data_IF_445652826951
#
_entry.id   IF_445652826951
#
_cell.length_a   1.000
_cell.length_b   1.000
_cell.length_c   1.000
_cell.angle_alpha   90.00
_cell.angle_beta   90.00
_cell.angle_gamma   90.00
#
_symmetry.space_group_name_H-M   'P 1'
#
loop_
_entity.id
_entity.type
_entity.pdbx_description
1 polymer ?
#
# COMPACT_ATOMS: atom_id res chain seq x y z
N UNK A 1 7.42 -24.85 6.16
CA UNK A 1 7.44 -23.30 5.99
C UNK A 1 6.02 -22.82 5.95
N UNK A 2 5.62 -22.65 6.86
CA UNK A 2 3.74 -22.08 6.85
C UNK A 2 4.29 -20.20 7.05
N UNK A 3 4.20 -19.86 5.97
CA UNK A 3 4.35 -18.27 6.23
C UNK A 3 3.13 -17.76 6.93
N UNK A 4 3.48 -16.70 8.23
CA UNK A 4 2.51 -15.93 8.70
C UNK A 4 1.82 -15.04 8.17
N UNK A 5 0.59 -14.96 8.08
CA UNK A 5 -0.26 -14.51 7.20
C UNK A 5 -0.60 -12.79 6.80
N UNK A 6 0.32 -12.37 7.89
CA UNK A 6 0.42 -11.68 8.65
C UNK A 6 1.64 -11.00 7.28
N UNK A 7 2.46 -11.38 7.28
CA UNK A 7 4.03 -11.27 6.33
C UNK A 7 3.11 -11.38 4.94
N UNK A 8 2.21 -12.12 3.92
CA UNK A 8 1.62 -12.24 2.97
C UNK A 8 0.97 -11.12 3.09
N UNK A 9 0.40 -10.58 4.03
CA UNK A 9 -0.93 -9.21 4.01
C UNK A 9 0.06 -7.95 3.70
N UNK A 10 0.70 -8.42 4.45
CA UNK A 10 1.87 -6.56 4.60
C UNK A 10 2.41 -6.75 3.03
N UNK A 11 3.34 -7.69 2.71
CA UNK A 11 3.76 -7.51 1.57
C UNK A 11 3.03 -7.18 0.88
N UNK A 12 1.27 -7.57 0.46
CA UNK A 12 1.19 -7.63 -0.82
C UNK A 12 0.20 -6.16 -0.63
N UNK A 13 -0.22 -5.34 0.21
CA UNK A 13 -0.78 -4.53 1.00
C UNK A 13 0.09 -3.16 0.69
N UNK A 14 1.30 -2.84 1.11
CA UNK A 14 2.51 -2.37 0.90
C UNK A 14 2.86 -2.52 -0.76
N UNK A 15 2.98 -3.49 -1.36
CA UNK A 15 2.94 -3.45 -2.81
C UNK A 15 2.08 -2.89 -3.39
N UNK A 16 1.29 -3.25 -3.24
CA UNK A 16 0.02 -2.71 -3.78
C UNK A 16 -0.01 -0.99 -4.02
N UNK A 17 0.21 -0.78 -2.25
CA UNK A 17 -0.21 0.96 -2.35
C UNK A 17 1.30 1.76 -3.01
N UNK A 18 2.60 1.22 -3.10
CA UNK A 18 3.70 1.75 -3.38
C UNK A 18 3.42 1.74 -5.27
N UNK A 19 3.18 0.40 -5.49
CA UNK A 19 2.65 0.37 -7.44
C UNK A 19 1.92 1.18 -7.60
N UNK A 20 0.62 1.82 -6.50
CA UNK A 20 -0.20 2.45 -7.18
C UNK A 20 0.17 4.02 -7.18
N UNK A 21 1.38 4.55 -6.41
CA UNK A 21 2.06 5.44 -5.92
C UNK A 21 2.81 5.77 -7.52
N UNK A 22 3.10 4.62 -7.84
CA UNK A 22 4.35 4.35 -8.91
C UNK A 22 3.32 4.81 -10.71
N UNK A 23 2.72 4.23 -10.21
CA UNK A 23 1.48 4.32 -11.29
C UNK A 23 1.27 5.79 -11.55
N UNK A 24 0.48 6.53 -10.17
CA UNK A 24 0.30 8.14 -10.31
C UNK A 24 1.25 8.98 -10.80
N UNK A 25 2.49 8.47 -10.22
CA UNK A 25 3.85 9.14 -10.22
C UNK A 25 4.16 9.34 -11.68
N UNK A 26 4.27 8.34 -12.84
CA UNK A 26 4.71 8.18 -13.78
C UNK A 26 3.27 8.42 -14.66
N UNK A 27 2.07 7.72 -14.67
CA UNK A 27 1.09 8.47 -15.93
C UNK A 27 1.01 9.99 -15.92
N UNK A 28 0.63 9.96 -14.93
CA UNK A 28 0.16 11.70 -14.58
C UNK A 28 1.16 12.47 -15.16
N UNK A 29 2.37 12.72 -15.19
CA UNK A 29 3.36 13.54 -15.88
C UNK A 29 3.17 13.35 -16.95
N UNK A 30 2.97 12.12 -17.93
CA UNK A 30 3.07 11.58 -19.44
C UNK A 30 1.44 12.04 -19.51
N UNK A 31 0.30 12.34 -19.18
CA UNK A 31 -0.54 12.64 -19.65
C UNK A 31 -1.99 11.60 -19.65
N UNK A 32 -1.17 10.13 -19.21
CA UNK A 32 -1.96 8.80 -19.78
C UNK A 32 -2.99 8.68 -18.67
N UNK A 33 -3.32 9.36 -17.42
CA UNK A 33 -4.44 9.42 -16.71
C UNK A 33 -4.96 11.39 -16.74
N UNK A 34 -6.44 11.03 -16.77
CA UNK A 34 -7.01 12.38 -16.67
C UNK A 34 -6.44 13.09 -15.47
N UNK A 35 -6.02 14.55 -15.89
CA UNK A 35 -5.46 14.89 -14.98
C UNK A 35 -6.83 15.79 -13.87
N UNK A 36 -7.45 15.45 -13.51
CA UNK A 36 -8.71 15.61 -12.68
C UNK A 36 -8.28 15.00 -10.39
N UNK A 37 -8.74 15.87 -9.94
CA UNK A 37 -8.09 16.36 -8.61
C UNK A 37 -9.08 14.76 -8.15
N UNK A 38 -10.14 14.47 -8.18
CA UNK A 38 -10.92 13.42 -7.53
C UNK A 38 -10.24 12.12 -7.37
N UNK A 39 -9.59 11.13 -8.68
CA UNK A 39 -8.94 10.40 -9.07
C UNK A 39 -7.67 10.53 -8.23
N UNK A 40 -6.89 11.59 -8.20
CA UNK A 40 -6.19 11.76 -7.55
C UNK A 40 -5.73 11.60 -6.30
N UNK A 41 -6.55 12.34 -5.44
CA UNK A 41 -6.69 12.06 -4.23
C UNK A 41 -7.17 11.04 -3.68
N UNK A 42 -8.36 10.54 -4.27
CA UNK A 42 -8.74 8.96 -3.96
C UNK A 42 -7.55 7.73 -4.44
N UNK A 43 -6.73 8.17 -5.28
CA UNK A 43 -5.80 7.51 -5.57
C UNK A 43 -4.65 7.38 -4.47
N UNK A 44 -4.28 8.56 -4.22
CA UNK A 44 -3.01 8.45 -3.21
C UNK A 44 -3.31 8.08 -2.02
N UNK A 45 -4.62 8.64 -1.61
CA UNK A 45 -5.49 8.48 -0.13
C UNK A 45 -5.08 6.29 -0.37
N UNK A 46 -6.26 5.66 -1.34
CA UNK A 46 -5.83 4.65 -0.86
C UNK A 46 -4.30 3.63 -1.04
N UNK A 47 -3.87 4.52 -1.91
CA UNK A 47 -2.08 4.01 -1.64
C UNK A 47 -1.66 4.30 -0.46
N UNK A 48 -1.83 5.50 0.35
CA UNK A 48 -1.52 5.68 1.92
C UNK A 48 -1.96 4.70 2.98
N UNK A 49 -3.28 4.37 2.57
CA UNK A 49 -3.86 3.93 3.18
C UNK A 49 -3.95 2.09 3.15
N UNK A 50 -3.18 1.71 1.92
CA UNK A 50 -2.76 -0.07 1.79
C UNK A 50 -1.48 0.43 2.12
N UNK A 51 -0.68 1.34 2.57
CA UNK A 51 1.26 1.13 3.44
C UNK A 51 0.97 1.23 4.90
N UNK A 52 -0.58 2.17 5.06
CA UNK A 52 -0.34 2.08 6.17
C UNK A 52 -1.01 0.83 7.09
N UNK A 53 -2.03 -0.09 6.58
CA UNK A 53 -2.46 -1.05 6.35
C UNK A 53 -1.77 -1.89 6.50
N UNK A 54 -1.01 -2.39 5.96
CA UNK A 54 0.39 -3.09 5.59
C UNK A 54 1.19 -3.14 7.03
N UNK A 55 1.93 -1.50 7.22
CA UNK A 55 2.54 -1.42 7.95
C UNK A 55 1.60 -1.88 9.65
N UNK A 56 0.89 -1.54 9.96
CA UNK A 56 0.15 -2.13 10.74
C UNK A 56 -0.06 -3.28 11.19
N UNK A 57 0.17 -4.49 10.07
CA UNK A 57 0.20 -6.10 9.92
C UNK A 57 1.33 -6.76 10.41
N UNK A 58 2.31 -5.48 9.65
CA UNK A 58 4.01 -5.74 10.79
C UNK A 58 3.75 -5.75 11.91
N UNK A 59 3.34 -4.84 12.56
CA UNK A 59 3.43 -4.36 13.86
C UNK A 59 2.83 -5.32 14.44
N UNK A 60 1.26 -5.84 14.28
CA UNK A 60 0.78 -6.38 15.06
C UNK A 60 1.18 -7.68 15.27
N UNK A 61 2.61 -8.12 14.55
CA UNK A 61 3.71 -9.60 14.71
C UNK A 61 4.47 -9.48 15.79
N UNK A 62 4.32 -7.87 16.04
CA UNK A 62 5.46 -7.83 17.63
C UNK A 62 4.68 -7.55 18.52
N UNK A 63 3.21 -7.45 18.43
CA UNK A 63 2.63 -7.43 19.94
C UNK A 63 2.78 -9.02 20.67
N UNK A 64 3.17 -10.45 20.44
CA UNK A 64 3.14 -11.32 21.18
C UNK A 64 4.27 -11.37 21.72
N UNK A 65 4.34 -10.59 22.82
CA UNK A 65 5.82 -10.81 23.91
C UNK A 65 6.25 -12.44 24.63
N UNK A 66 5.91 -13.60 24.27
CA UNK A 66 5.94 -15.08 24.53
C UNK A 66 6.31 -15.31 23.53
N UNK A 67 7.65 -15.75 23.16
CA UNK A 67 9.17 -16.65 23.68
C UNK A 67 10.07 -15.86 23.22
#
# INVERSE_FOLDING_TARGET
MHPAFSVVFFTTATGAGYGLLAMLGVLGPLGLIAPDFWPGFVGIGLALGLIAAGLLSSTRHLGRPER
#
